data_IF_898248541361
#
_entry.id   IF_898248541361
#
_cell.length_a   1.000
_cell.length_b   1.000
_cell.length_c   1.000
_cell.angle_alpha   90.00
_cell.angle_beta   90.00
_cell.angle_gamma   90.00
#
_symmetry.space_group_name_H-M   'P 1'
#
loop_
_entity.id
_entity.type
_entity.pdbx_description
1 polymer ?
#
# COMPACT_ATOMS: atom_id res chain seq x y z
N UNK A 1 -5.50 -9.45 6.23
CA UNK A 1 -6.45 -10.57 6.02
C UNK A 1 -7.64 -10.55 5.49
N UNK A 2 -7.89 -11.24 5.35
CA UNK A 2 -9.59 -11.07 4.34
C UNK A 2 -10.36 -10.87 5.41
N UNK A 3 -10.85 -9.85 6.07
CA UNK A 3 -11.81 -9.52 6.57
C UNK A 3 -13.43 -10.65 6.57
N UNK A 4 -13.31 -12.11 6.74
CA UNK A 4 -14.31 -12.46 6.87
C UNK A 4 -15.25 -11.98 8.37
N UNK A 5 -16.17 -12.82 8.50
CA UNK A 5 -17.47 -12.80 9.83
C UNK A 5 -16.20 -12.85 10.88
N UNK A 6 -15.59 -13.52 11.16
CA UNK A 6 -14.32 -13.90 12.17
C UNK A 6 -13.23 -13.01 12.29
N UNK A 7 -12.08 -12.73 11.70
CA UNK A 7 -11.69 -12.02 11.18
C UNK A 7 -11.39 -10.98 10.99
N UNK A 8 -10.67 -9.55 11.44
CA UNK A 8 -10.40 -8.06 11.27
C UNK A 8 -9.04 -7.97 11.54
N UNK A 9 -9.12 -6.47 11.18
CA UNK A 9 -7.91 -5.59 11.60
C UNK A 9 -8.20 -4.78 12.40
N UNK A 10 -7.74 -4.03 13.77
CA UNK A 10 -7.74 -3.18 14.22
C UNK A 10 -7.02 -2.84 14.83
N UNK A 11 -6.14 -1.37 13.61
CA UNK A 11 -5.08 -1.39 14.20
C UNK A 11 -4.25 0.13 14.09
N UNK A 12 -3.02 0.32 14.90
CA UNK A 12 -2.50 2.64 15.06
C UNK A 12 -1.05 1.75 13.67
N UNK A 13 -1.25 2.06 12.74
CA UNK A 13 -0.19 1.78 11.88
C UNK A 13 0.57 3.19 11.47
N UNK A 14 2.14 2.30 11.57
CA UNK A 14 2.93 3.21 11.02
C UNK A 14 3.57 3.11 9.36
N UNK A 15 2.95 4.30 8.54
CA UNK A 15 3.59 3.81 7.19
C UNK A 15 5.17 4.68 7.24
N UNK A 16 5.97 3.26 6.35
CA UNK A 16 7.11 3.84 6.57
C UNK A 16 7.90 3.73 5.29
N UNK A 17 8.48 4.10 4.56
CA UNK A 17 8.79 4.11 3.62
C UNK A 17 10.52 4.36 3.61
N UNK A 18 10.76 3.43 2.38
CA UNK A 18 12.16 3.13 1.76
C UNK A 18 12.71 3.34 0.76
N UNK A 19 13.48 3.95 0.28
CA UNK A 19 13.68 4.17 -1.39
C UNK A 19 15.20 4.30 -1.34
N UNK A 20 15.51 2.71 -1.92
CA UNK A 20 16.75 1.50 -2.04
C UNK A 20 17.18 0.86 -2.80
N UNK A 21 17.93 0.99 -3.29
CA UNK A 21 18.15 -0.66 -3.95
C UNK A 21 18.25 -2.44 -2.90
N UNK A 22 17.91 -2.77 -3.09
CA UNK A 22 17.47 -3.78 -1.84
C UNK A 22 17.23 -5.15 -2.62
N UNK A 23 18.58 -6.65 -2.18
CA UNK A 23 18.01 -7.97 -2.39
C UNK A 23 16.92 -8.12 -1.74
N UNK A 24 16.06 -9.18 -2.20
CA UNK A 24 14.94 -9.47 -1.28
C UNK A 24 14.49 -11.15 -2.04
N UNK A 25 14.53 -11.80 -0.83
CA UNK A 25 14.59 -13.41 -1.27
C UNK A 25 13.30 -13.56 -0.15
N UNK A 26 12.13 -13.68 -0.60
CA UNK A 26 10.85 -13.90 0.01
C UNK A 26 11.09 -15.54 0.75
N UNK A 27 10.25 -15.17 1.97
CA UNK A 27 9.79 -16.55 2.90
C UNK A 27 8.66 -16.68 1.90
N UNK A 28 8.25 -18.01 0.98
CA UNK A 28 7.62 -18.48 0.08
C UNK A 28 6.00 -18.93 1.09
N UNK A 29 6.47 -19.46 2.77
CA UNK A 29 5.48 -19.17 3.34
C UNK A 29 4.42 -17.62 3.73
N UNK A 30 5.06 -16.99 3.36
CA UNK A 30 4.43 -15.59 3.82
C UNK A 30 4.08 -14.82 2.50
N UNK A 31 4.69 -14.94 1.79
CA UNK A 31 4.92 -14.20 0.63
C UNK A 31 4.49 -14.98 -1.16
N UNK A 32 3.69 -15.10 -1.75
CA UNK A 32 3.56 -15.76 -2.49
C UNK A 32 4.03 -15.38 -4.18
N UNK A 33 3.79 -13.91 -4.21
CA UNK A 33 4.82 -13.47 -4.89
C UNK A 33 5.26 -12.00 -5.12
N UNK A 34 5.98 -11.32 -5.53
CA UNK A 34 6.98 -9.83 -5.45
C UNK A 34 7.14 -9.68 -6.87
N UNK A 35 6.62 -8.07 -6.67
CA UNK A 35 6.69 -7.61 -8.18
C UNK A 35 7.25 -5.76 -7.93
N UNK A 36 7.79 -5.20 -8.57
CA UNK A 36 8.21 -3.93 -8.52
C UNK A 36 7.26 -3.59 -9.61
N UNK A 37 6.71 -2.06 -9.40
CA UNK A 37 5.67 -1.10 -10.06
C UNK A 37 5.87 0.14 -10.57
N UNK A 38 5.57 0.67 -11.36
CA UNK A 38 5.62 2.15 -11.48
C UNK A 38 4.27 2.75 -11.14
N UNK A 39 4.19 3.88 -11.38
CA UNK A 39 2.58 4.32 -11.11
C UNK A 39 1.03 3.64 -12.07
N UNK A 40 1.78 3.56 -13.31
CA UNK A 40 0.41 3.13 -14.84
C UNK A 40 0.39 1.80 -14.26
N UNK A 41 1.27 0.87 -13.94
CA UNK A 41 1.51 -0.22 -13.69
C UNK A 41 0.22 -0.68 -12.14
N UNK A 42 0.60 0.64 -11.31
CA UNK A 42 -0.46 0.03 -9.84
C UNK A 42 -1.49 0.54 -10.19
N UNK A 43 -1.63 1.67 -11.06
CA UNK A 43 -2.97 2.15 -11.61
C UNK A 43 -4.08 1.24 -12.32
N UNK A 44 -3.05 0.28 -13.21
CA UNK A 44 -3.96 -1.04 -13.93
C UNK A 44 -3.95 -2.13 -12.57
N UNK A 45 -3.40 -2.16 -11.80
CA UNK A 45 -3.62 -3.19 -10.59
C UNK A 45 -4.46 -3.05 -9.60
N UNK A 46 -4.81 -1.33 -9.07
CA UNK A 46 -6.21 -0.98 -8.73
C UNK A 46 -7.21 -1.40 -9.89
N UNK A 47 -7.42 -1.03 -11.03
CA UNK A 47 -8.39 -0.97 -11.91
C UNK A 47 -8.93 -2.29 -11.88
N UNK A 48 -8.31 -3.80 -11.96
CA UNK A 48 -8.17 -5.34 -12.40
C UNK A 48 -8.89 -5.62 -11.16
N UNK A 49 -8.31 -5.04 -9.68
CA UNK A 49 -9.33 -5.42 -8.55
C UNK A 49 -10.31 -5.01 -8.30
N UNK A 50 -10.94 -3.71 -9.00
CA UNK A 50 -12.21 -3.25 -8.55
C UNK A 50 -12.99 -3.96 -10.01
N UNK A 51 -12.45 -4.26 -10.87
CA UNK A 51 -12.98 -4.95 -11.85
C UNK A 51 -13.20 -6.49 -11.35
N UNK A 52 -12.84 -7.21 -10.42
CA UNK A 52 -12.92 -8.61 -10.24
C UNK A 52 -11.73 -9.54 -10.71
N UNK A 53 -10.79 -8.64 -11.91
CA UNK A 53 -10.23 -9.37 -13.09
C UNK A 53 -9.39 -10.21 -12.31
N UNK A 54 -9.09 -11.61 -12.88
CA UNK A 54 -7.69 -12.22 -12.42
C UNK A 54 -7.91 -12.60 -10.82
N UNK A 55 -8.97 -12.74 -10.12
CA UNK A 55 -9.09 -12.98 -8.85
C UNK A 55 -8.03 -11.82 -7.90
N UNK A 56 -7.64 -10.67 -8.52
CA UNK A 56 -6.64 -10.23 -8.31
C UNK A 56 -7.81 -9.25 -6.66
N UNK A 57 -7.02 -9.62 -5.53
CA UNK A 57 -7.44 -9.09 -4.41
C UNK A 57 -6.34 -7.86 -3.41
N UNK A 58 -7.11 -6.69 -3.26
CA UNK A 58 -6.39 -5.98 -2.45
C UNK A 58 -6.91 -6.09 -0.77
N UNK A 59 -5.97 -5.48 -0.25
CA UNK A 59 -5.84 -5.70 1.60
C UNK A 59 -6.74 -4.44 1.66
N UNK A 60 -8.12 -4.12 1.81
CA UNK A 60 -8.72 -3.18 2.66
C UNK A 60 -7.85 -1.66 3.32
N UNK A 61 -6.61 -1.87 4.18
CA UNK A 61 -6.08 -0.99 4.64
C UNK A 61 -4.91 -0.59 3.33
N UNK A 62 -4.30 -0.83 2.68
CA UNK A 62 -3.73 -0.51 1.34
C UNK A 62 -4.94 -0.25 0.05
N UNK A 63 -5.87 -0.44 -0.04
CA UNK A 63 -6.96 0.77 -0.65
C UNK A 63 -7.05 2.15 -0.14
N UNK A 64 -7.49 1.82 1.49
CA UNK A 64 -7.48 3.15 1.83
C UNK A 64 -5.99 4.21 2.27
N UNK A 65 -4.74 3.03 2.04
CA UNK A 65 -3.45 4.38 1.91
C UNK A 65 -3.24 4.82 0.64
N UNK A 66 -4.18 3.86 -0.75
CA UNK A 66 -3.67 4.63 -2.24
C UNK A 66 -4.31 5.87 -2.57
N UNK A 67 -5.91 5.67 -1.67
CA UNK A 67 -7.08 6.50 -2.21
C UNK A 67 -6.49 7.84 -1.70
N UNK A 68 -5.80 7.78 -0.22
CA UNK A 68 -6.08 9.02 0.12
C UNK A 68 -4.44 9.32 0.14
N UNK A 69 -3.27 8.79 0.13
CA UNK A 69 -2.16 9.53 0.45
C UNK A 69 -1.03 9.00 -0.74
N UNK A 70 -1.06 7.83 -1.07
CA UNK A 70 0.23 7.10 -1.89
C UNK A 70 0.82 7.84 -2.90
N UNK A 71 -0.50 8.81 -4.21
CA UNK A 71 -0.08 9.17 -4.96
C UNK A 71 0.63 10.26 -4.80
N UNK A 72 0.38 10.91 -3.57
CA UNK A 72 0.66 12.05 -3.12
C UNK A 72 2.26 12.35 -2.67
N UNK A 73 2.66 10.81 -1.66
CA UNK A 73 3.77 10.09 -1.70
C UNK A 73 4.68 10.11 -2.48
N UNK A 74 4.38 9.40 -3.11
CA UNK A 74 4.88 9.44 -4.74
C UNK A 74 5.13 10.40 -5.51
N UNK A 75 4.84 11.65 -5.15
CA UNK A 75 5.47 13.01 -5.77
C UNK A 75 6.37 13.64 -4.76
N UNK A 76 6.27 13.25 -3.87
CA UNK A 76 7.34 13.27 -2.77
C UNK A 76 9.02 12.81 -3.14
N UNK A 77 8.60 11.37 -3.12
CA UNK A 77 9.55 10.51 -3.25
C UNK A 77 10.77 11.08 -4.62
N UNK A 78 9.51 11.65 -5.66
CA UNK A 78 10.27 11.65 -6.89
C UNK A 78 10.75 12.99 -7.12
N UNK A 79 10.12 14.56 -6.29
CA UNK A 79 11.14 15.52 -6.24
C UNK A 79 12.13 15.40 -4.83
N UNK A 80 12.10 14.75 -3.96
CA UNK A 80 13.08 14.36 -2.96
C UNK A 80 12.76 14.65 -2.08
N UNK A 81 11.53 15.18 -1.80
CA UNK A 81 11.06 16.56 -0.62
C UNK A 81 10.08 15.24 0.66
N UNK A 82 10.35 13.97 0.80
CA UNK A 82 9.24 13.05 1.78
C UNK A 82 9.53 13.90 2.67
N UNK A 83 10.12 14.54 3.45
CA UNK A 83 10.67 14.99 4.93
C UNK A 83 9.63 16.33 4.79
N UNK A 84 9.14 16.72 3.95
CA UNK A 84 7.75 17.91 3.99
C UNK A 84 6.87 16.89 3.97
N UNK A 85 6.37 16.11 4.43
CA UNK A 85 5.12 15.25 4.46
C UNK A 85 4.99 14.00 5.18
N UNK A 86 6.59 14.32 6.03
CA UNK A 86 6.19 13.19 7.58
C UNK A 86 5.70 13.93 8.19
N UNK A 87 4.58 13.02 9.12
CA UNK A 87 4.14 13.40 10.00
C UNK A 87 3.48 13.00 11.26
N UNK A 88 4.45 12.89 12.54
CA UNK A 88 4.03 12.01 13.67
C UNK A 88 3.26 12.91 14.76
N UNK A 89 2.72 13.41 14.03
CA UNK A 89 1.47 14.28 15.27
C UNK A 89 -0.10 13.92 14.88
N UNK A 90 -0.25 13.82 13.73
CA UNK A 90 -1.35 13.30 13.84
C UNK A 90 -1.69 11.67 13.67
N UNK A 91 -3.25 10.72 14.05
CA UNK A 91 -3.55 9.95 13.92
C UNK A 91 -4.42 9.62 12.71
N UNK A 92 -4.11 9.57 11.24
CA UNK A 92 -5.54 9.26 10.33
C UNK A 92 -6.77 8.61 10.53
N UNK A 93 -7.33 8.76 11.05
CA UNK A 93 -8.45 8.09 11.13
C UNK A 93 -9.42 7.66 9.93
N UNK A 94 -9.20 6.46 9.22
CA UNK A 94 -9.58 6.27 8.17
C UNK A 94 -10.41 4.85 8.05
N UNK A 95 -11.92 5.80 7.37
CA UNK A 95 -12.94 4.71 7.46
C UNK A 95 -13.68 4.19 6.30
N UNK A 96 -13.83 3.53 5.79
CA UNK A 96 -14.54 2.95 4.52
C UNK A 96 -16.01 3.52 4.56
#
# INVERSE_FOLDING_TARGET
APSDGKWGEHELDYLLFIVRDVNYEPNPDEVADAKYVNREQLKEILRRADAGEDGLKLSPWFRLVVDNFLFKWWDHVEQKTLDQVVDMKTIHKLTH
#
